data_IF_183009343349
#
_entry.id   IF_183009343349
#
_cell.length_a   1.000
_cell.length_b   1.000
_cell.length_c   1.000
_cell.angle_alpha   90.00
_cell.angle_beta   90.00
_cell.angle_gamma   90.00
#
_symmetry.space_group_name_H-M   'P 1'
#
loop_
_entity.id
_entity.type
_entity.pdbx_description
1 polymer ?
#
# COMPACT_ATOMS: atom_id res chain seq x y z
N UNK A 1 -41.20 26.34 -2.71
CA UNK A 1 -40.49 26.87 -3.40
C UNK A 1 -38.90 26.49 -3.07
N UNK A 2 -38.12 25.98 -3.76
CA UNK A 2 -36.96 24.66 -3.43
C UNK A 2 -35.70 26.13 -3.51
N UNK A 3 -34.86 25.56 -3.00
CA UNK A 3 -33.51 26.84 -3.15
C UNK A 3 -32.37 25.40 -2.54
N UNK A 4 -31.98 24.74 -3.70
CA UNK A 4 -30.48 24.32 -3.48
C UNK A 4 -30.19 23.67 -4.60
N UNK A 5 -29.68 25.06 -5.04
CA UNK A 5 -28.63 24.66 -6.73
C UNK A 5 -27.34 24.59 -5.93
N UNK A 6 -26.53 23.98 -6.61
CA UNK A 6 -24.87 23.83 -7.05
C UNK A 6 -23.98 23.19 -6.56
N UNK A 7 -24.09 21.91 -6.41
CA UNK A 7 -22.67 21.46 -7.29
C UNK A 7 -22.79 19.86 -7.44
N UNK A 8 -23.09 20.00 -9.13
CA UNK A 8 -22.61 18.65 -9.51
C UNK A 8 -21.12 18.23 -10.16
N UNK A 9 -21.04 16.98 -10.45
CA UNK A 9 -20.17 16.47 -12.19
C UNK A 9 -18.72 16.29 -11.06
N UNK A 10 -18.60 14.98 -11.74
CA UNK A 10 -17.81 14.03 -11.81
C UNK A 10 -16.86 13.75 -10.64
N UNK A 11 -16.96 11.87 -10.58
CA UNK A 11 -16.14 10.98 -9.92
C UNK A 11 -16.16 10.52 -10.33
N UNK A 12 -15.78 10.21 -12.04
CA UNK A 12 -15.29 9.09 -12.79
C UNK A 12 -13.78 9.19 -13.46
N UNK A 13 -13.45 8.08 -13.40
CA UNK A 13 -11.89 8.01 -14.07
C UNK A 13 -10.55 8.88 -13.13
N UNK A 14 -10.50 7.52 -12.64
CA UNK A 14 -8.68 7.66 -12.24
C UNK A 14 -8.66 6.07 -12.37
N UNK A 15 -8.79 5.33 -12.62
CA UNK A 15 -8.51 3.86 -12.95
C UNK A 15 -7.38 3.67 -13.83
N UNK A 16 -6.38 4.10 -14.06
CA UNK A 16 -5.29 4.63 -15.34
C UNK A 16 -4.29 5.32 -14.65
N UNK A 17 -3.51 4.85 -13.99
CA UNK A 17 -2.07 5.85 -13.83
C UNK A 17 -1.36 3.99 -13.65
N UNK A 18 -0.25 3.76 -14.02
CA UNK A 18 0.77 3.93 -15.15
C UNK A 18 1.49 2.97 -15.13
N UNK A 19 1.24 2.24 -16.97
CA UNK A 19 1.86 1.31 -17.46
C UNK A 19 2.95 2.64 -17.84
N UNK A 20 4.21 1.68 -18.10
CA UNK A 20 5.58 2.30 -18.63
C UNK A 20 6.06 3.79 -17.85
N UNK A 21 7.08 3.11 -17.06
CA UNK A 21 9.08 3.48 -17.28
C UNK A 21 9.95 2.73 -17.27
N UNK A 22 10.23 2.62 -18.69
CA UNK A 22 11.58 1.46 -18.84
C UNK A 22 12.29 2.83 -19.15
N UNK A 23 13.74 2.52 -18.08
CA UNK A 23 14.88 3.20 -18.43
C UNK A 23 15.68 2.51 -17.85
N UNK A 24 16.97 2.65 -18.34
CA UNK A 24 18.19 2.08 -17.80
C UNK A 24 18.66 2.44 -16.60
N UNK A 25 19.41 1.67 -15.62
CA UNK A 25 20.33 1.58 -14.76
C UNK A 25 20.61 0.47 -14.09
N UNK A 26 22.10 0.34 -14.54
CA UNK A 26 22.85 -1.16 -13.57
C UNK A 26 23.04 -0.86 -12.20
N UNK A 27 22.10 -1.19 -11.05
CA UNK A 27 22.62 -1.21 -9.53
C UNK A 27 22.22 -3.00 -9.12
N UNK A 28 23.38 -3.87 -9.21
CA UNK A 28 23.47 -4.76 -8.79
C UNK A 28 23.09 -4.39 -7.12
N UNK A 29 22.52 -5.08 -5.97
CA UNK A 29 22.37 -5.19 -4.77
C UNK A 29 21.08 -5.86 -4.61
N UNK A 30 21.59 -7.45 -3.47
CA UNK A 30 20.44 -7.78 -2.28
C UNK A 30 19.21 -8.71 -2.53
N UNK A 31 19.00 -9.70 -2.81
CA UNK A 31 18.17 -9.92 -1.95
C UNK A 31 17.73 -10.11 -0.79
N UNK A 32 16.77 -9.34 0.02
CA UNK A 32 16.38 -9.46 0.72
C UNK A 32 14.98 -10.65 1.17
N UNK A 33 14.94 -11.63 1.42
CA UNK A 33 13.64 -12.48 1.71
C UNK A 33 13.20 -11.39 2.59
N UNK A 34 12.22 -10.78 2.32
CA UNK A 34 10.41 -10.54 3.44
C UNK A 34 9.90 -11.62 2.98
N UNK A 35 9.43 -11.43 4.54
CA UNK A 35 8.77 -13.24 5.21
C UNK A 35 7.15 -12.46 4.16
N UNK A 36 6.97 -12.26 2.83
CA UNK A 36 5.97 -11.83 1.80
C UNK A 36 4.47 -11.85 2.96
N UNK A 37 4.42 -10.08 2.80
CA UNK A 37 2.83 -9.63 3.45
C UNK A 37 2.17 -10.15 2.05
N UNK A 38 1.79 -11.01 2.00
CA UNK A 38 0.41 -11.50 1.68
C UNK A 38 -0.86 -11.51 2.80
N UNK A 39 -1.95 -10.71 2.47
CA UNK A 39 -2.72 -10.71 3.29
C UNK A 39 -3.63 -12.12 2.13
N UNK A 40 -3.67 -13.00 3.03
CA UNK A 40 -3.92 -14.07 2.54
C UNK A 40 -5.08 -13.97 1.17
N UNK A 41 -4.78 -14.65 -0.26
CA UNK A 41 -5.45 -14.73 -1.21
C UNK A 41 -7.00 -15.08 -1.18
N UNK A 42 -7.94 -14.03 -1.38
CA UNK A 42 -9.45 -15.21 -2.49
C UNK A 42 -8.76 -15.29 -3.38
N UNK A 43 -8.72 -16.74 -3.69
CA UNK A 43 -8.07 -17.75 -4.41
C UNK A 43 -7.95 -17.29 -6.33
N UNK A 44 -7.09 -16.40 -6.68
CA UNK A 44 -6.58 -16.28 -8.22
C UNK A 44 -4.97 -16.57 -7.88
N UNK A 45 -4.85 -17.79 -8.38
CA UNK A 45 -3.50 -18.01 -8.90
C UNK A 45 -3.07 -17.22 -10.19
N UNK A 46 -1.82 -16.69 -10.26
CA UNK A 46 -1.39 -15.88 -11.04
C UNK A 46 0.44 -16.69 -11.00
N UNK A 47 1.01 -16.97 -11.92
CA UNK A 47 2.56 -17.34 -11.82
C UNK A 47 3.29 -16.40 -12.35
N UNK A 48 4.17 -16.93 -11.62
CA UNK A 48 5.59 -15.88 -11.31
C UNK A 48 6.35 -15.84 -12.64
N UNK A 49 6.46 -14.71 -13.15
CA UNK A 49 7.54 -13.86 -14.29
C UNK A 49 8.94 -13.37 -13.55
N UNK A 50 9.71 -13.65 -13.75
CA UNK A 50 11.35 -13.12 -13.25
C UNK A 50 11.34 -11.59 -13.37
N UNK A 51 10.48 -10.39 -13.08
CA UNK A 51 10.45 -9.29 -12.95
C UNK A 51 11.36 -8.80 -11.61
N UNK A 52 12.73 -8.36 -11.90
CA UNK A 52 13.11 -7.31 -11.11
C UNK A 52 12.84 -6.71 -10.58
N UNK A 53 11.44 -6.22 -9.78
CA UNK A 53 11.07 -5.03 -9.58
C UNK A 53 12.01 -4.04 -8.87
N UNK A 54 11.89 -2.68 -9.39
CA UNK A 54 12.89 -1.92 -8.94
C UNK A 54 12.63 -1.91 -7.02
N UNK A 55 13.64 -1.33 -6.31
CA UNK A 55 13.30 -1.57 -4.79
C UNK A 55 12.00 -0.30 -4.75
N UNK A 56 11.87 0.56 -5.03
CA UNK A 56 10.67 1.79 -5.72
C UNK A 56 9.32 1.06 -5.93
N UNK A 57 9.71 0.06 -6.83
CA UNK A 57 8.41 -0.90 -7.37
C UNK A 57 7.93 -2.09 -6.60
N UNK A 58 8.68 -2.46 -5.68
CA UNK A 58 8.65 -3.33 -4.81
C UNK A 58 7.67 -2.76 -3.38
N UNK A 59 8.00 -1.46 -3.15
CA UNK A 59 7.66 -1.12 -1.98
C UNK A 59 6.13 -0.26 -2.39
N UNK A 60 6.27 0.30 -3.53
CA UNK A 60 5.03 0.71 -4.31
C UNK A 60 3.70 -0.25 -4.24
N UNK A 61 4.41 -1.79 -4.85
CA UNK A 61 2.91 -2.50 -4.83
C UNK A 61 2.75 -3.05 -3.30
N UNK A 62 3.87 -3.15 -2.15
CA UNK A 62 3.43 -3.53 -0.63
C UNK A 62 2.55 -2.56 0.42
N UNK A 63 2.46 -1.40 -0.33
CA UNK A 63 1.58 -0.29 -0.16
C UNK A 63 0.69 -0.28 -0.94
N UNK A 64 0.24 -0.62 -1.98
CA UNK A 64 -1.32 -1.17 -2.63
C UNK A 64 -2.03 -2.10 -1.76
N UNK A 65 -0.89 -3.55 -1.61
CA UNK A 65 -1.45 -4.38 -1.24
C UNK A 65 -2.03 -4.43 0.38
N UNK A 66 -0.84 -3.37 1.15
CA UNK A 66 -1.65 -3.09 2.19
C UNK A 66 -2.79 -2.05 2.67
N UNK A 67 -3.25 -1.20 1.57
CA UNK A 67 -4.17 -0.49 1.23
C UNK A 67 -5.46 -1.51 1.25
N UNK A 68 -5.06 -2.37 0.15
CA UNK A 68 -6.27 -3.33 0.58
C UNK A 68 -6.81 -3.94 1.66
N UNK A 69 -5.74 -4.85 2.23
CA UNK A 69 -5.92 -5.01 3.46
C UNK A 69 -6.77 -3.85 4.63
N UNK A 70 -6.60 -2.53 4.09
CA UNK A 70 -7.55 -1.54 4.95
C UNK A 70 -8.15 -1.68 4.75
N UNK A 71 -9.03 -1.59 3.17
CA UNK A 71 -10.24 -1.75 3.05
C UNK A 71 -10.92 -3.06 3.05
N UNK A 72 -10.11 -4.32 3.15
CA UNK A 72 -11.06 -5.26 3.57
C UNK A 72 -11.28 -5.41 4.98
N UNK A 73 -10.34 -4.32 6.01
CA UNK A 73 -10.89 -4.20 7.53
C UNK A 73 -11.99 -3.87 7.64
N UNK A 74 -12.12 -2.46 7.04
CA UNK A 74 -13.38 -1.92 6.59
C UNK A 74 -14.28 -2.39 6.40
N UNK A 75 -14.54 -2.76 5.56
CA UNK A 75 -15.83 -4.14 5.15
C UNK A 75 -16.29 -4.83 5.78
N UNK A 76 -15.04 -5.58 6.55
CA UNK A 76 -15.61 -6.65 7.82
C UNK A 76 -16.40 -6.08 8.86
N UNK A 77 -15.93 -4.32 9.11
CA UNK A 77 -16.18 -4.09 10.30
C UNK A 77 -17.81 -3.31 10.20
N UNK A 78 -18.13 -2.98 8.83
CA UNK A 78 -19.49 -2.97 8.59
C UNK A 78 -20.62 -4.09 7.82
N UNK A 79 -19.68 -5.62 8.21
CA UNK A 79 -20.62 -6.79 7.71
C UNK A 79 -20.96 -7.02 9.18
N UNK A 80 -22.09 -7.56 9.44
CA UNK A 80 -23.20 -8.20 10.32
C UNK A 80 -23.34 -9.41 10.29
N UNK A 81 -23.33 -10.32 10.68
CA UNK A 81 -22.22 -10.42 12.40
C UNK A 81 -20.38 -10.08 11.74
N UNK A 82 -20.18 -9.52 12.46
CA UNK A 82 -18.60 -9.05 12.24
C UNK A 82 -17.77 -10.33 12.70
N UNK A 83 -16.84 -10.88 11.78
CA UNK A 83 -15.85 -11.69 12.59
C UNK A 83 -14.78 -11.10 13.32
N UNK A 84 -14.71 -11.29 14.47
CA UNK A 84 -13.52 -10.57 15.23
C UNK A 84 -12.57 -11.01 15.04
N UNK A 85 -12.25 -12.22 14.95
CA UNK A 85 -10.87 -13.05 14.99
C UNK A 85 -10.34 -12.60 13.64
N UNK A 86 -10.95 -12.82 12.40
CA UNK A 86 -10.41 -12.32 11.33
C UNK A 86 -10.08 -10.60 11.14
N UNK A 87 -10.79 -9.85 12.35
CA UNK A 87 -10.46 -8.07 12.03
C UNK A 87 -9.49 -7.97 13.03
N UNK A 88 -9.47 -8.84 14.34
CA UNK A 88 -8.06 -8.05 15.14
C UNK A 88 -6.98 -9.26 14.17
N UNK A 89 -6.96 -9.89 13.82
CA UNK A 89 -5.74 -10.46 12.88
C UNK A 89 -5.02 -9.22 11.81
N UNK A 90 -6.15 -9.38 11.02
CA UNK A 90 -5.84 -8.00 10.02
C UNK A 90 -5.57 -6.93 10.55
N UNK A 91 -6.16 -6.63 11.82
CA UNK A 91 -5.58 -5.06 12.56
C UNK A 91 -4.10 -4.88 12.50
N UNK A 92 -4.23 -6.51 13.09
CA UNK A 92 -2.35 -6.63 13.89
C UNK A 92 -1.58 -6.57 12.48
N UNK A 93 -1.57 -7.55 11.76
CA UNK A 93 -1.52 -7.34 10.33
C UNK A 93 -1.03 -6.15 9.79
N UNK A 94 -1.98 -5.49 9.72
CA UNK A 94 -2.08 -3.58 9.25
C UNK A 94 -0.79 -2.93 10.18
N UNK A 95 -0.91 -3.34 11.40
CA UNK A 95 -0.34 -2.30 12.12
C UNK A 95 1.35 -2.59 12.33
N UNK A 96 1.83 -4.12 11.84
CA UNK A 96 2.66 -4.02 11.33
C UNK A 96 3.85 -3.73 10.08
N UNK A 97 2.81 -4.19 9.23
CA UNK A 97 3.55 -4.08 7.92
C UNK A 97 3.43 -2.19 8.11
N UNK A 98 2.73 -1.56 8.35
CA UNK A 98 2.76 -0.24 8.64
C UNK A 98 4.48 0.48 8.83
N UNK A 99 4.94 -0.25 9.95
CA UNK A 99 5.93 0.11 10.63
C UNK A 99 7.00 -0.37 9.50
N UNK A 100 6.96 -1.83 9.19
CA UNK A 100 8.15 -2.24 8.23
C UNK A 100 8.13 -1.29 6.71
N UNK A 101 7.19 -1.28 6.19
CA UNK A 101 7.32 -0.53 5.22
C UNK A 101 7.85 0.92 5.30
N UNK A 102 7.36 1.34 6.41
CA UNK A 102 7.93 3.23 7.13
C UNK A 102 9.32 3.14 7.30
N UNK A 103 9.96 1.69 7.69
CA UNK A 103 11.75 1.77 8.18
C UNK A 103 12.27 1.00 6.84
N UNK A 104 11.62 0.58 5.61
CA UNK A 104 12.01 0.50 4.68
C UNK A 104 12.40 1.77 3.21
N UNK A 105 11.33 2.10 3.78
CA UNK A 105 11.07 3.82 2.85
C UNK A 105 12.38 5.07 3.27
N UNK A 106 12.20 4.78 4.56
CA UNK A 106 13.80 5.53 5.41
C UNK A 106 15.34 5.18 4.84
N UNK A 107 15.50 3.93 4.85
CA UNK A 107 16.18 2.96 3.89
C UNK A 107 16.67 3.32 2.90
N UNK A 108 15.88 3.79 2.24
CA UNK A 108 16.38 4.48 0.67
C UNK A 108 17.32 5.21 0.57
N UNK A 109 18.41 5.02 0.10
CA UNK A 109 19.58 6.03 -0.39
C UNK A 109 18.92 7.05 -1.11
N UNK A 110 18.60 7.11 -2.17
CA UNK A 110 18.04 7.83 -3.07
C UNK A 110 16.68 8.89 -2.26
N UNK A 111 17.28 10.36 -2.30
CA UNK A 111 15.99 11.51 -1.39
C UNK A 111 15.00 11.39 -2.48
N UNK A 112 14.51 11.82 -3.84
CA UNK A 112 13.78 11.49 -4.40
C UNK A 112 12.93 10.40 -4.65
N UNK A 113 13.51 9.46 -4.75
CA UNK A 113 12.72 8.23 -4.45
C UNK A 113 12.15 8.12 -2.85
N UNK A 114 12.93 8.46 -1.89
CA UNK A 114 12.23 8.20 -0.75
C UNK A 114 10.95 9.29 -0.93
N UNK A 115 11.24 10.90 -0.76
CA UNK A 115 10.26 11.92 -0.87
C UNK A 115 8.67 11.32 -1.81
N UNK A 116 8.95 10.47 -3.04
CA UNK A 116 8.02 9.97 -3.86
C UNK A 116 7.72 8.83 -2.72
N UNK A 117 8.46 7.76 -2.48
CA UNK A 117 7.33 6.45 -1.80
C UNK A 117 7.15 7.27 -0.68
N UNK A 118 7.35 8.35 -0.01
CA UNK A 118 6.82 8.62 1.60
C UNK A 118 5.13 9.32 1.20
N UNK A 119 5.10 10.06 0.07
CA UNK A 119 3.87 10.36 -0.48
C UNK A 119 3.07 9.49 -0.77
N UNK A 120 3.59 8.29 -1.55
CA UNK A 120 2.74 7.69 -1.87
C UNK A 120 2.03 6.57 -0.47
N UNK A 121 2.82 6.60 0.09
CA UNK A 121 2.40 6.07 1.43
C UNK A 121 1.47 6.70 2.17
N UNK A 122 1.60 7.95 2.18
CA UNK A 122 0.55 8.87 2.54
C UNK A 122 -0.78 8.81 2.02
N UNK A 123 -1.16 8.63 0.56
CA UNK A 123 -1.74 8.60 -0.14
C UNK A 123 -2.51 7.39 -0.02
N UNK A 124 -1.81 6.03 0.35
CA UNK A 124 -2.33 4.92 0.07
C UNK A 124 -2.73 4.38 1.63
N UNK A 125 -2.10 4.87 2.65
CA UNK A 125 -2.09 4.08 4.72
C UNK A 125 -2.50 5.48 5.19
N UNK A 126 -2.15 6.66 4.53
CA UNK A 126 -2.31 8.15 6.30
C UNK A 126 -0.84 8.32 6.53
N UNK A 127 -0.90 8.33 7.52
CA UNK A 127 0.02 8.93 8.50
C UNK A 127 0.68 7.63 8.75
N UNK A 128 2.65 8.10 8.46
CA UNK A 128 3.27 7.38 8.25
C UNK A 128 3.92 7.28 10.36
N UNK A 129 3.74 5.93 10.37
CA UNK A 129 4.77 5.63 12.08
C UNK A 129 5.81 6.63 11.63
N UNK A 130 6.43 7.38 12.94
CA UNK A 130 7.94 7.79 13.27
C UNK A 130 8.94 6.65 13.29
N UNK A 131 10.05 7.50 13.62
CA UNK A 131 11.12 6.17 13.71
C UNK A 131 10.99 5.43 14.51
N UNK A 132 10.51 5.55 15.79
CA UNK A 132 10.40 4.47 16.96
C UNK A 132 9.41 3.28 16.50
N UNK A 133 8.14 4.14 15.61
CA UNK A 133 6.95 3.00 15.25
C UNK A 133 5.75 3.37 16.00
N UNK A 134 6.15 4.65 16.34
CA UNK A 134 4.88 5.43 17.00
C UNK A 134 3.54 6.17 15.73
N UNK A 135 2.78 6.47 15.89
CA UNK A 135 2.35 6.69 14.99
C UNK A 135 2.06 8.23 15.78
N UNK A 136 2.11 10.00 14.82
CA UNK A 136 1.71 10.91 14.98
C UNK A 136 0.64 11.19 15.67
#
# INVERSE_FOLDING_TARGET
>A
MSLVSLLGLTTSMNFLYCMACSLDATATLVSFPLKVARCPPSMSGVQSTPNTLTERQFLEREMMNLGDCILRRERLAESLPVNLEEFEELGRHIAEAKVEIAKQIRRVEDPWVSDGLQRFYLVMIGNMPNRDGTMP
#
